data_IF_144364993119
#
_entry.id   IF_144364993119
#
_cell.length_a   1.000
_cell.length_b   1.000
_cell.length_c   1.000
_cell.angle_alpha   90.00
_cell.angle_beta   90.00
_cell.angle_gamma   90.00
#
_symmetry.space_group_name_H-M   'P 1'
#
loop_
_entity.id
_entity.type
_entity.pdbx_description
1 polymer ?
#
# COMPACT_ATOMS: atom_id res chain seq x y z
N UNK A 1 37.76 11.82 -42.88
CA UNK A 1 38.63 11.13 -41.65
C UNK A 1 38.18 12.01 -41.03
N UNK A 2 37.00 11.67 -40.11
CA UNK A 2 36.32 12.32 -38.75
C UNK A 2 36.82 11.22 -37.52
N UNK A 3 37.11 11.82 -36.20
CA UNK A 3 37.52 11.13 -35.12
C UNK A 3 36.59 11.05 -34.11
N UNK A 4 36.72 9.90 -33.61
CA UNK A 4 36.35 9.78 -31.96
C UNK A 4 34.60 9.62 -31.84
N UNK A 5 34.11 8.08 -32.24
CA UNK A 5 32.71 7.96 -31.37
C UNK A 5 33.25 7.75 -30.02
N UNK A 6 32.61 8.31 -28.92
CA UNK A 6 32.44 8.13 -27.20
C UNK A 6 31.83 6.26 -27.39
N UNK A 7 32.85 5.79 -26.52
CA UNK A 7 32.82 4.16 -25.99
C UNK A 7 31.66 4.64 -25.28
N UNK A 8 30.80 3.31 -25.24
CA UNK A 8 30.06 2.76 -24.32
C UNK A 8 30.28 3.18 -23.05
N UNK A 9 29.51 3.91 -22.17
CA UNK A 9 29.53 4.32 -20.72
C UNK A 9 29.13 2.21 -19.96
N UNK A 10 30.50 1.90 -19.52
CA UNK A 10 29.62 1.09 -18.30
C UNK A 10 28.71 1.12 -17.66
N UNK A 11 27.50 0.63 -17.69
CA UNK A 11 26.25 0.46 -16.72
C UNK A 11 26.43 -0.22 -15.49
N UNK A 12 27.03 0.72 -14.53
CA UNK A 12 27.28 0.42 -13.41
C UNK A 12 26.14 -0.22 -12.65
N UNK A 13 25.98 -1.21 -12.01
CA UNK A 13 25.65 -2.08 -11.49
C UNK A 13 24.40 -2.52 -11.86
N UNK A 14 24.02 -3.54 -12.87
CA UNK A 14 23.09 -4.54 -11.87
C UNK A 14 23.59 -4.83 -10.58
N UNK A 15 23.17 -4.02 -9.71
CA UNK A 15 22.99 -4.24 -8.16
C UNK A 15 21.49 -3.80 -7.78
N UNK A 16 20.94 -4.70 -7.36
CA UNK A 16 19.87 -4.76 -6.43
C UNK A 16 18.36 -5.56 -7.16
N UNK A 17 18.58 -6.47 -7.85
CA UNK A 17 17.32 -7.36 -8.19
C UNK A 17 17.29 -8.35 -6.51
N UNK A 18 16.70 -7.35 -5.65
CA UNK A 18 16.01 -7.56 -4.81
C UNK A 18 15.54 -8.39 -5.12
N UNK A 19 15.22 -10.17 -4.64
CA UNK A 19 13.49 -10.71 -4.43
C UNK A 19 12.74 -10.58 -4.06
N UNK A 20 11.70 -9.47 -5.47
CA UNK A 20 10.64 -9.36 -5.61
C UNK A 20 9.38 -9.94 -4.75
N UNK A 21 9.59 -11.23 -4.64
CA UNK A 21 9.24 -12.32 -3.73
C UNK A 21 9.12 -11.87 -2.01
N UNK A 22 10.07 -11.70 -1.91
CA UNK A 22 9.82 -11.43 -0.34
C UNK A 22 9.11 -10.06 0.54
N UNK A 23 8.77 -9.19 -0.77
CA UNK A 23 7.99 -7.93 0.35
C UNK A 23 6.36 -8.13 0.05
N UNK A 24 5.82 -9.09 -0.94
CA UNK A 24 4.63 -9.24 -1.31
C UNK A 24 4.13 -10.43 -0.39
N UNK A 25 5.18 -11.49 0.43
CA UNK A 25 5.19 -12.39 0.75
C UNK A 25 4.74 -11.89 2.35
N UNK A 26 5.56 -11.00 3.05
CA UNK A 26 5.36 -10.56 4.43
C UNK A 26 4.13 -9.89 4.75
N UNK A 27 3.89 -9.00 3.64
CA UNK A 27 2.38 -8.07 4.07
C UNK A 27 1.07 -8.91 3.92
N UNK A 28 1.31 -9.57 2.95
CA UNK A 28 0.08 -10.35 2.96
C UNK A 28 -0.60 -11.57 3.91
N UNK A 29 1.60 -11.88 4.43
CA UNK A 29 1.02 -12.80 5.49
C UNK A 29 0.69 -11.88 6.94
N UNK A 30 0.94 -10.89 7.02
CA UNK A 30 1.12 -9.93 7.86
C UNK A 30 -0.72 -10.00 8.30
N UNK A 31 -1.17 -9.07 6.37
CA UNK A 31 -2.74 -8.79 6.79
C UNK A 31 -3.52 -10.56 6.82
N UNK A 32 -3.13 -11.31 6.37
CA UNK A 32 -3.74 -12.81 6.62
C UNK A 32 -3.83 -12.67 8.13
N UNK A 33 -2.96 -13.15 8.44
CA UNK A 33 -2.57 -13.19 10.31
C UNK A 33 -3.74 -12.21 11.02
N UNK A 34 -3.22 -11.07 10.92
CA UNK A 34 -4.62 -10.12 11.87
C UNK A 34 -6.06 -10.52 11.69
N UNK A 35 -6.45 -11.23 10.20
CA UNK A 35 -7.85 -11.55 9.78
C UNK A 35 -8.06 -13.24 11.15
N UNK A 36 -7.24 -13.57 10.55
CA UNK A 36 -7.05 -14.94 10.89
C UNK A 36 -7.46 -14.39 12.61
N UNK A 37 -6.48 -13.99 13.23
CA UNK A 37 -6.38 -14.03 14.98
C UNK A 37 -8.44 -13.41 15.15
N UNK A 38 -8.40 -12.05 14.48
CA UNK A 38 -9.73 -11.78 14.25
C UNK A 38 -10.60 -12.56 14.43
N UNK A 39 -10.84 -13.42 13.51
CA UNK A 39 -11.69 -14.56 13.41
C UNK A 39 -11.70 -15.52 14.40
N UNK A 40 -10.70 -16.09 14.77
CA UNK A 40 -10.49 -16.74 15.89
C UNK A 40 -10.66 -16.43 17.27
N UNK A 41 -10.95 -15.02 17.33
CA UNK A 41 -10.76 -14.29 18.66
C UNK A 41 -12.25 -14.46 18.73
N UNK A 42 -13.05 -13.81 17.72
CA UNK A 42 -14.43 -13.87 17.59
C UNK A 42 -15.39 -15.09 17.70
N UNK A 43 -14.69 -16.37 17.16
CA UNK A 43 -15.37 -17.74 17.14
C UNK A 43 -14.89 -18.34 18.83
N UNK A 44 -13.80 -18.08 19.34
CA UNK A 44 -13.61 -18.53 20.71
C UNK A 44 -14.96 -18.01 21.76
N UNK A 45 -14.87 -16.60 21.57
CA UNK A 45 -16.02 -15.66 22.01
C UNK A 45 -17.40 -16.67 22.13
N UNK A 46 -17.65 -16.45 21.31
CA UNK A 46 -18.77 -17.39 20.37
C UNK A 46 -19.06 -18.77 20.74
N UNK A 47 -17.84 -19.71 20.89
CA UNK A 47 -18.17 -20.62 21.40
C UNK A 47 -18.50 -21.06 22.81
N UNK A 48 -17.42 -19.98 23.98
CA UNK A 48 -17.89 -19.93 25.48
C UNK A 48 -19.23 -19.21 25.53
N UNK A 49 -19.83 -18.18 24.82
CA UNK A 49 -21.13 -17.52 24.97
C UNK A 49 -22.36 -18.89 24.77
N UNK A 50 -21.86 -20.06 23.84
CA UNK A 50 -22.93 -20.82 23.30
C UNK A 50 -22.77 -22.24 24.16
N UNK A 51 -22.08 -22.31 24.72
CA UNK A 51 -21.76 -23.16 26.10
C UNK A 51 -22.33 -23.09 27.35
N UNK A 52 -22.24 -21.81 27.40
CA UNK A 52 -22.42 -21.31 28.63
C UNK A 52 -24.22 -20.53 28.39
N UNK A 53 -24.43 -20.50 27.42
CA UNK A 53 -26.12 -20.36 27.56
C UNK A 53 -26.92 -21.91 27.23
N UNK A 54 -26.13 -22.35 26.41
CA UNK A 54 -26.61 -24.14 25.62
C UNK A 54 -27.30 -23.37 24.28
N UNK A 55 -27.10 -22.48 24.04
CA UNK A 55 -27.57 -21.97 22.44
C UNK A 55 -26.82 -22.88 21.08
N UNK A 56 -26.96 -23.87 20.34
CA UNK A 56 -26.72 -24.49 19.93
C UNK A 56 -26.52 -23.47 18.49
N UNK A 57 -25.72 -23.46 17.79
CA UNK A 57 -24.25 -22.50 17.59
C UNK A 57 -24.48 -21.18 17.04
N UNK A 58 -25.63 -20.51 17.74
CA UNK A 58 -25.85 -19.72 16.92
C UNK A 58 -25.15 -17.91 17.25
N UNK A 59 -24.31 -17.82 18.37
CA UNK A 59 -23.38 -16.73 18.78
C UNK A 59 -22.43 -17.46 17.72
N UNK A 60 -21.91 -18.04 17.55
CA UNK A 60 -20.97 -18.23 16.72
C UNK A 60 -21.15 -18.32 15.36
N UNK A 61 -21.97 -18.04 14.88
CA UNK A 61 -22.47 -17.84 13.58
C UNK A 61 -22.62 -16.60 13.73
N UNK A 62 -23.36 -15.92 14.37
CA UNK A 62 -23.45 -14.58 14.45
C UNK A 62 -21.78 -13.52 14.46
N UNK A 63 -21.24 -14.34 15.54
CA UNK A 63 -20.23 -13.39 15.61
C UNK A 63 -19.09 -13.57 14.93
N UNK A 64 -19.10 -14.63 14.05
CA UNK A 64 -18.32 -15.33 13.12
C UNK A 64 -18.51 -14.17 11.43
N UNK A 65 -19.70 -13.80 11.65
CA UNK A 65 -20.63 -13.05 10.72
C UNK A 65 -19.90 -11.69 10.51
N UNK A 66 -19.98 -11.34 11.71
CA UNK A 66 -19.53 -10.04 12.21
C UNK A 66 -17.96 -9.96 12.20
N UNK A 67 -17.17 -10.65 12.57
CA UNK A 67 -15.34 -10.78 12.19
C UNK A 67 -15.53 -10.68 10.88
N UNK A 68 -16.29 -11.56 10.02
CA UNK A 68 -15.94 -11.54 8.47
C UNK A 68 -16.67 -9.99 8.02
N UNK A 69 -17.55 -9.36 8.27
CA UNK A 69 -18.15 -8.31 8.04
C UNK A 69 -17.27 -7.31 8.43
N UNK A 70 -16.50 -7.14 9.71
CA UNK A 70 -15.95 -6.20 10.64
C UNK A 70 -14.80 -5.78 9.62
N UNK A 71 -13.86 -7.34 9.33
CA UNK A 71 -12.67 -7.04 8.43
C UNK A 71 -13.05 -6.87 6.69
N UNK A 72 -13.73 -7.11 6.40
CA UNK A 72 -14.00 -6.34 5.00
C UNK A 72 -14.39 -4.66 5.36
N UNK A 73 -15.16 -4.12 6.24
CA UNK A 73 -15.27 -2.78 6.62
C UNK A 73 -14.03 -2.17 7.39
N UNK A 74 -13.14 -2.65 7.32
CA UNK A 74 -11.72 -2.14 8.06
C UNK A 74 -10.68 -2.08 6.23
N UNK A 75 -10.68 -3.20 5.78
CA UNK A 75 -10.37 -3.12 4.34
C UNK A 75 -10.45 -1.93 3.45
N UNK A 76 -12.06 -1.69 3.22
CA UNK A 76 -12.71 -1.06 2.52
C UNK A 76 -12.16 0.52 3.31
N UNK A 77 -12.14 0.81 4.50
CA UNK A 77 -11.84 2.40 5.49
C UNK A 77 -10.14 2.55 4.82
N UNK A 78 -9.52 1.12 5.03
CA UNK A 78 -7.91 1.60 5.17
C UNK A 78 -7.53 2.36 3.51
N UNK A 79 -8.40 1.30 2.71
CA UNK A 79 -8.42 1.45 1.07
C UNK A 79 -8.48 3.18 0.84
N UNK A 80 -10.14 3.44 1.44
CA UNK A 80 -10.29 4.78 1.34
C UNK A 80 -9.38 5.73 1.30
N UNK A 81 -8.41 5.79 2.88
CA UNK A 81 -7.36 6.34 3.47
C UNK A 81 -6.04 6.40 2.75
N UNK A 82 -5.31 5.48 2.56
CA UNK A 82 -3.99 5.02 1.04
C UNK A 82 -4.79 6.19 0.17
N UNK A 83 -6.07 6.09 -0.81
CA UNK A 83 -6.13 6.74 -1.88
C UNK A 83 -5.88 8.47 -1.58
N UNK A 84 -6.54 8.52 -0.39
CA UNK A 84 -6.06 10.14 -0.26
C UNK A 84 -4.99 10.60 0.00
N UNK A 85 -4.37 9.70 0.91
CA UNK A 85 -2.61 9.83 0.89
C UNK A 85 -1.72 9.91 -0.53
N UNK A 86 -2.11 9.26 -1.17
CA UNK A 86 -1.86 8.62 -2.76
C UNK A 86 -1.69 10.16 -3.86
N UNK A 87 -3.20 10.60 -3.72
CA UNK A 87 -3.81 12.15 -4.23
C UNK A 87 -2.94 12.73 -3.74
N UNK A 88 -2.33 13.28 -2.73
CA UNK A 88 -1.77 14.12 -2.09
C UNK A 88 -0.48 14.22 -2.63
N UNK A 89 -0.02 13.74 -2.10
CA UNK A 89 1.44 12.84 -2.41
C UNK A 89 1.61 13.46 -4.16
N UNK A 90 0.86 12.96 -5.14
CA UNK A 90 0.93 13.84 -6.54
C UNK A 90 0.98 15.22 -6.79
N UNK A 91 -0.72 15.59 -6.04
CA UNK A 91 -0.57 17.01 -6.10
C UNK A 91 0.83 17.83 -5.66
N UNK A 92 1.35 17.27 -4.31
CA UNK A 92 2.36 18.03 -4.09
C UNK A 92 3.99 17.59 -5.09
N UNK A 93 3.98 16.53 -5.43
CA UNK A 93 4.49 16.71 -6.77
C UNK A 93 4.32 16.93 -8.35
N UNK A 94 2.96 17.51 -8.42
CA UNK A 94 3.08 18.35 -9.91
C UNK A 94 3.28 19.90 -9.07
N UNK A 95 2.73 20.18 -8.29
CA UNK A 95 3.15 21.28 -7.99
C UNK A 95 4.53 21.73 -8.00
N UNK A 96 5.79 20.82 -7.15
CA UNK A 96 6.93 20.88 -7.46
C UNK A 96 7.94 20.92 -8.90
N UNK A 97 7.20 20.63 -9.73
CA UNK A 97 7.35 20.52 -10.89
C UNK A 97 7.33 21.55 -11.76
N UNK A 98 5.92 21.90 -11.08
CA UNK A 98 5.52 23.35 -12.04
C UNK A 98 6.19 24.43 -11.20
N UNK A 99 6.75 24.39 -10.33
CA UNK A 99 7.57 25.42 -9.66
C UNK A 99 8.67 25.54 -9.78
N UNK A 100 9.44 24.26 -10.51
CA UNK A 100 10.78 24.66 -11.51
C UNK A 100 10.62 24.56 -12.66
N UNK A 101 9.62 24.66 -13.46
CA UNK A 101 9.53 25.10 -14.71
C UNK A 101 8.79 26.72 -14.88
N UNK A 102 8.53 27.32 -13.65
CA UNK A 102 8.27 28.65 -13.80
C UNK A 102 9.54 29.41 -12.76
N UNK A 103 11.01 28.42 -12.69
CA UNK A 103 12.19 29.47 -11.78
C UNK A 103 12.41 29.76 -13.80
N UNK A 104 12.43 31.03 -13.95
CA UNK A 104 12.47 31.79 -15.35
C UNK A 104 14.12 31.59 -16.02
N UNK A 105 13.36 30.97 -17.13
CA UNK A 105 14.64 31.16 -18.21
C UNK A 105 14.82 32.65 -18.50
N UNK A 106 15.91 33.26 -17.81
CA UNK A 106 16.09 34.70 -17.89
C UNK A 106 15.99 35.21 -19.19
N UNK A 107 15.54 36.81 -19.53
CA UNK A 107 14.96 37.09 -20.80
C UNK A 107 16.38 36.69 -21.45
N UNK A 108 16.42 36.31 -22.46
CA UNK A 108 16.92 36.54 -23.68
C UNK A 108 16.80 37.88 -24.38
N UNK A 109 18.09 38.09 -23.81
CA UNK A 109 18.51 40.10 -23.73
C UNK A 109 18.60 40.16 -25.45
N UNK A 110 17.66 40.62 -26.52
CA UNK A 110 17.42 40.87 -27.37
C UNK A 110 17.86 42.47 -26.70
N UNK A 111 18.09 43.20 -26.89
CA UNK A 111 19.00 44.70 -26.98
C UNK A 111 20.63 45.33 -27.57
N UNK A 112 20.48 45.37 -28.50
CA UNK A 112 21.16 46.09 -29.37
C UNK A 112 22.44 46.45 -29.63
#
# INVERSE_FOLDING_TARGET
MSPNSPAPRPRAADTESAPLAGRFGSNAVAGGMEIALTILLFVLIGLGIDTWLGTRPLFMIVLFLFAAAGSFARTKLIYDAEMDRLEAERIEKRNAKRAEQAAPSAPEADAA
#
